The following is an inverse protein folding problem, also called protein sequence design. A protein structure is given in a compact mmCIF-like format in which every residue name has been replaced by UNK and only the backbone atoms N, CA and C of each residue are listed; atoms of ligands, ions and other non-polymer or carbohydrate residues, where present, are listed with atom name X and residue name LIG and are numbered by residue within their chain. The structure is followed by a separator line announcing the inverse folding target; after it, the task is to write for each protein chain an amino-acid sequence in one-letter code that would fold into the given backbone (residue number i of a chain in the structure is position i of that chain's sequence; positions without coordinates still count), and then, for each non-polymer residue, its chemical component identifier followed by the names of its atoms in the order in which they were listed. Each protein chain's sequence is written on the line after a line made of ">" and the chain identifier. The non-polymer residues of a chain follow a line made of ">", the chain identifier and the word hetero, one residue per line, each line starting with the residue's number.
data_IF_870544328143
#
_entry.id   IF_870544328143
#
_cell.length_a   1.000
_cell.length_b   1.000
_cell.length_c   1.000
_cell.angle_alpha   90.00
_cell.angle_beta   90.00
_cell.angle_gamma   90.00
#
_symmetry.space_group_name_H-M   'P 1'
#
loop_
_entity.id
_entity.type
_entity.pdbx_description
1 polymer ?
#
# COMPACT_ATOMS: atom_id res chain seq x y z
N UNK A 1 5.86 -20.10 11.62
CA UNK A 1 5.73 -19.16 10.44
C UNK A 1 4.52 -18.64 11.89
N UNK A 2 4.77 -17.37 11.97
CA UNK A 2 3.81 -16.99 13.36
C UNK A 2 3.23 -15.36 12.46
N UNK A 3 3.51 -14.95 11.59
CA UNK A 3 3.09 -13.52 11.04
C UNK A 3 2.66 -13.33 10.02
N UNK A 4 1.06 -13.07 9.81
CA UNK A 4 0.42 -12.92 8.60
C UNK A 4 0.31 -11.40 8.18
N UNK A 5 0.66 -11.20 6.89
CA UNK A 5 -0.34 -10.23 6.05
C UNK A 5 -1.24 -10.30 6.08
N UNK A 6 -2.60 -9.44 6.86
CA UNK A 6 -4.21 -9.66 6.63
C UNK A 6 -4.38 -8.65 5.48
N UNK A 7 -5.39 -9.27 4.52
CA UNK A 7 -5.87 -8.36 3.88
C UNK A 7 -7.64 -8.24 4.33
N UNK A 8 -8.01 -9.22 4.66
CA UNK A 8 -9.07 -9.11 5.25
C UNK A 8 -9.54 -11.00 6.10
N UNK A 9 -10.56 -11.32 6.75
CA UNK A 9 -11.28 -12.22 7.90
C UNK A 9 -12.68 -12.40 7.50
N UNK A 10 -13.04 -13.67 7.09
CA UNK A 10 -14.78 -14.03 7.39
C UNK A 10 -15.49 -12.68 6.08
N UNK A 11 -14.55 -12.89 4.88
CA UNK A 11 -15.21 -12.33 3.94
C UNK A 11 -15.45 -10.74 3.45
N UNK A 12 -14.56 -10.31 5.00
CA UNK A 12 -14.62 -8.76 5.01
C UNK A 12 -13.29 -7.95 4.68
N UNK A 13 -13.14 -7.10 3.98
CA UNK A 13 -12.17 -6.60 3.88
C UNK A 13 -11.89 -5.90 5.58
N UNK A 14 -9.78 -6.16 6.05
CA UNK A 14 -9.68 -5.39 7.52
C UNK A 14 -10.37 -4.36 7.81
N UNK A 15 -10.27 -3.73 6.68
CA UNK A 15 -10.55 -2.46 6.95
C UNK A 15 -11.50 -1.88 6.85
N UNK A 16 -12.39 -2.41 7.03
CA UNK A 16 -13.75 -2.38 6.92
C UNK A 16 -14.64 -2.46 8.30
N UNK A 17 -13.51 -3.29 9.17
CA UNK A 17 -14.13 -3.89 10.51
C UNK A 17 -14.26 -2.36 11.38
N UNK A 18 -14.70 -2.19 12.37
CA UNK A 18 -14.62 -0.81 13.32
C UNK A 18 -13.58 -1.42 14.03
N UNK A 19 -12.84 -0.29 15.16
CA UNK A 19 -11.79 -0.55 16.04
C UNK A 19 -12.26 -1.78 17.35
N UNK A 20 -13.48 -1.97 17.83
CA UNK A 20 -14.00 -2.71 18.62
C UNK A 20 -14.43 -3.90 18.10
N UNK A 21 -14.64 -4.40 16.27
CA UNK A 21 -14.42 -5.45 16.10
C UNK A 21 -13.45 -6.12 15.51
N UNK A 22 -12.40 -5.02 15.20
CA UNK A 22 -11.19 -5.00 15.06
C UNK A 22 -10.43 -6.32 16.38
N UNK A 23 -10.54 -5.49 17.65
CA UNK A 23 -10.06 -6.01 18.96
C UNK A 23 -10.47 -7.20 19.23
N UNK A 24 -11.37 -8.11 18.55
CA UNK A 24 -12.02 -9.13 19.24
C UNK A 24 -10.82 -10.12 18.04
N UNK A 25 -10.62 -9.88 16.84
CA UNK A 25 -9.60 -10.22 16.23
C UNK A 25 -8.76 -10.24 16.28
N UNK A 26 -7.95 -9.15 16.90
CA UNK A 26 -6.32 -9.15 17.56
C UNK A 26 -6.18 -10.14 18.82
N UNK A 27 -7.04 -10.14 19.66
CA UNK A 27 -7.18 -11.03 20.61
C UNK A 27 -7.67 -12.53 20.19
N UNK A 28 -8.21 -12.86 19.14
CA UNK A 28 -7.73 -14.31 18.62
C UNK A 28 -6.42 -15.05 18.13
N UNK A 29 -5.86 -13.82 17.31
CA UNK A 29 -4.60 -13.67 16.44
C UNK A 29 -3.52 -13.90 17.86
N UNK A 30 -3.74 -13.38 19.15
CA UNK A 30 -2.87 -13.20 20.17
C UNK A 30 -2.82 -14.41 21.19
N UNK A 31 -4.02 -14.93 20.86
CA UNK A 31 -3.91 -16.02 21.65
C UNK A 31 -3.68 -17.91 20.90
N UNK A 32 -3.37 -17.61 19.51
CA UNK A 32 -3.14 -18.30 18.76
C UNK A 32 -1.63 -18.32 18.76
N UNK A 33 -1.23 -17.03 18.88
CA UNK A 33 0.34 -16.63 18.84
C UNK A 33 0.63 -15.73 17.37
N UNK A 34 -0.21 -15.49 17.13
CA UNK A 34 -0.20 -14.77 15.60
C UNK A 34 0.15 -13.42 15.83
N UNK A 35 0.87 -12.36 14.97
CA UNK A 35 1.05 -10.72 14.61
C UNK A 35 0.79 -10.57 13.39
N UNK A 36 0.64 -9.42 13.27
CA UNK A 36 0.65 -8.74 11.90
C UNK A 36 1.80 -8.71 11.48
N UNK A 37 2.13 -8.96 10.37
CA UNK A 37 3.47 -8.41 9.52
C UNK A 37 3.11 -7.19 8.88
N UNK A 38 1.98 -7.16 8.33
CA UNK A 38 1.71 -5.96 7.50
C UNK A 38 -0.20 -5.94 7.49
N UNK A 39 -0.66 -4.45 7.39
CA UNK A 39 -2.02 -5.09 6.63
C UNK A 39 -2.12 -4.51 5.00
N UNK A 40 -2.57 -5.61 4.33
CA UNK A 40 -3.01 -5.67 3.35
C UNK A 40 -4.16 -4.86 2.91
N UNK A 41 -3.76 -3.27 3.02
CA UNK A 41 -5.11 -2.91 2.34
C UNK A 41 -5.52 -2.00 1.08
N UNK A 42 -6.29 -1.70 1.06
CA UNK A 42 -6.98 -1.59 -0.49
C UNK A 42 -5.96 0.38 -0.64
N UNK A 43 -5.53 1.27 0.41
CA UNK A 43 -5.07 2.13 0.62
C UNK A 43 -4.76 2.58 -1.10
N UNK A 44 -5.00 3.51 -2.17
CA UNK A 44 -4.59 3.88 -3.32
C UNK A 44 -5.41 3.08 -3.84
N UNK A 45 -6.25 2.61 -4.20
CA UNK A 45 -7.13 1.36 -5.49
C UNK A 45 -8.53 2.69 -5.27
N UNK A 46 -8.53 3.46 -5.53
CA UNK A 46 -9.31 4.44 -6.00
C UNK A 46 -8.85 4.48 -7.62
N UNK A 47 -9.86 5.71 -8.22
CA UNK A 47 -9.44 6.14 -9.60
C UNK A 47 -8.69 7.07 -9.29
N UNK A 48 -7.73 7.93 -10.38
CA UNK A 48 -7.14 9.16 -9.79
C UNK A 48 -7.95 10.10 -9.90
N UNK A 49 -9.10 10.33 -10.71
CA UNK A 49 -10.44 11.12 -11.01
C UNK A 49 -11.41 10.79 -9.49
N UNK A 50 -11.55 10.00 -8.63
CA UNK A 50 -12.48 10.27 -7.91
C UNK A 50 -12.21 10.82 -6.57
N UNK A 51 -13.11 11.71 -5.95
CA UNK A 51 -13.00 12.71 -4.66
C UNK A 51 -12.25 11.80 -3.81
N UNK A 52 -10.38 12.27 -3.38
CA UNK A 52 -9.84 11.89 -2.52
C UNK A 52 -10.16 11.72 -0.69
N UNK A 53 -11.11 12.60 -0.20
CA UNK A 53 -11.49 13.32 0.85
C UNK A 53 -11.62 11.43 1.30
N UNK A 54 -12.62 11.10 1.03
CA UNK A 54 -13.27 9.95 1.84
C UNK A 54 -11.88 8.92 1.79
N UNK A 55 -11.63 8.61 0.54
CA UNK A 55 -10.31 7.63 0.87
C UNK A 55 -9.23 8.28 1.33
N UNK A 56 -9.13 9.61 1.94
CA UNK A 56 -7.95 9.88 3.17
C UNK A 56 -8.34 9.13 4.63
N UNK A 57 -9.64 9.53 4.78
CA UNK A 57 -10.55 9.22 6.06
C UNK A 57 -10.35 7.68 6.00
N UNK A 58 -10.35 6.57 5.01
CA UNK A 58 -10.21 5.24 4.97
C UNK A 58 -9.14 4.95 5.57
N UNK A 59 -7.79 6.01 5.11
CA UNK A 59 -6.97 5.83 5.29
C UNK A 59 -6.57 5.68 6.72
N UNK A 60 -6.90 6.98 7.30
CA UNK A 60 -6.96 7.44 8.79
C UNK A 60 -7.36 6.03 9.44
N UNK A 61 -8.73 5.60 9.09
CA UNK A 61 -8.94 4.35 9.94
C UNK A 61 -8.00 3.38 10.13
N UNK A 62 -7.49 2.92 8.68
CA UNK A 62 -6.24 2.26 8.27
C UNK A 62 -5.45 2.19 9.16
N UNK A 63 -4.75 3.49 9.37
CA UNK A 63 -3.72 3.68 10.51
C UNK A 63 -4.14 3.57 11.96
N UNK A 64 -5.63 3.95 12.35
CA UNK A 64 -6.00 3.15 13.42
C UNK A 64 -6.10 1.71 14.08
N UNK A 65 -6.41 0.88 13.02
CA UNK A 65 -6.49 -0.67 12.81
C UNK A 65 -4.65 -0.76 13.56
N UNK A 66 -4.01 -0.70 12.25
CA UNK A 66 -2.61 -0.99 12.58
C UNK A 66 -2.01 -0.53 13.93
N UNK A 67 -2.34 0.70 14.72
CA UNK A 67 -1.75 0.56 15.70
C UNK A 67 -2.30 -0.45 16.41
N UNK A 68 -3.84 -0.33 16.51
CA UNK A 68 -4.46 -1.48 17.09
C UNK A 68 -4.04 -3.08 17.11
N UNK A 69 -3.94 -3.47 16.31
CA UNK A 69 -3.58 -4.69 15.37
C UNK A 69 -1.90 -5.13 15.82
N UNK A 70 -1.45 -3.78 16.53
CA UNK A 70 0.36 -3.70 16.19
C UNK A 70 1.04 -4.06 14.75
N UNK A 71 0.58 -3.40 14.18
CA UNK A 71 1.12 -3.61 12.79
C UNK A 71 2.12 -2.48 12.55
N UNK A 72 3.07 -2.63 11.91
CA UNK A 72 4.01 -1.62 12.02
C UNK A 72 3.90 -0.93 10.21
N UNK A 73 3.30 -1.87 9.42
CA UNK A 73 3.27 -1.99 7.81
C UNK A 73 2.17 -1.75 7.08
N UNK A 74 1.36 -0.90 6.52
CA UNK A 74 0.42 -1.19 5.96
C UNK A 74 0.85 -0.72 4.43
N UNK A 75 0.79 -1.92 3.75
CA UNK A 75 0.63 -1.93 1.95
C UNK A 75 -0.14 -0.89 1.48
N UNK A 76 0.16 -0.51 0.29
CA UNK A 76 -1.25 0.50 -0.20
C UNK A 76 -0.52 0.89 -1.95
N UNK A 77 -1.26 1.03 -2.58
CA UNK A 77 -1.23 1.59 -4.03
C UNK A 77 -1.16 3.27 -4.79
N UNK A 78 -0.88 3.00 -5.75
CA UNK A 78 -0.83 4.92 -6.09
C UNK A 78 -1.76 4.63 -7.62
N UNK A 79 -2.78 4.17 -7.19
CA UNK A 79 -4.33 5.03 -7.81
C UNK A 79 -4.63 4.00 -9.07
N UNK A 80 -5.76 3.74 -9.87
CA UNK A 80 -6.16 3.31 -11.01
C UNK A 80 -6.04 4.48 -12.00
N UNK A 81 -5.56 4.53 -13.21
CA UNK A 81 -5.66 5.35 -13.97
C UNK A 81 -6.79 5.59 -14.64
N UNK A 82 -7.49 6.35 -15.88
CA UNK A 82 -8.95 6.06 -17.13
C UNK A 82 -8.37 4.87 -17.27
N UNK A 83 -9.38 3.93 -17.68
CA UNK A 83 -9.50 3.14 -18.99
C UNK A 83 -9.04 3.71 -20.10
N UNK A 84 -8.32 2.77 -20.73
CA UNK A 84 -7.88 3.17 -21.58
C UNK A 84 -6.86 4.20 -22.19
N UNK A 85 -6.00 4.83 -21.13
CA UNK A 85 -5.38 5.35 -20.61
C UNK A 85 -3.82 4.80 -20.93
N UNK A 86 -3.16 5.86 -22.11
CA UNK A 86 -1.77 4.76 -22.13
C UNK A 86 -0.83 5.95 -21.75
N UNK A 87 -1.07 7.14 -21.84
CA UNK A 87 -0.33 8.17 -21.13
C UNK A 87 -0.43 8.83 -19.80
N UNK A 88 0.42 8.30 -18.39
CA UNK A 88 -0.09 8.51 -17.53
C UNK A 88 0.62 10.09 -17.03
N UNK A 89 1.19 10.63 -17.88
CA UNK A 89 1.93 11.61 -17.31
C UNK A 89 1.52 13.14 -16.90
N UNK A 90 -0.07 12.74 -17.69
CA UNK A 90 -1.27 14.13 -17.00
C UNK A 90 -1.68 13.73 -15.94
N UNK A 91 -1.55 12.82 -14.95
CA UNK A 91 -1.88 12.59 -13.77
C UNK A 91 -0.52 12.23 -12.81
N UNK A 92 0.64 12.87 -13.32
CA UNK A 92 1.40 12.64 -12.05
C UNK A 92 1.64 13.46 -10.90
N UNK A 93 1.32 15.03 -11.55
CA UNK A 93 1.35 15.32 -10.42
C UNK A 93 0.10 15.72 -9.17
N UNK A 94 -0.83 15.31 -9.65
CA UNK A 94 -2.06 14.66 -8.89
C UNK A 94 -1.65 13.56 -7.99
N UNK A 95 -1.12 12.57 -8.18
CA UNK A 95 -0.50 10.85 -7.81
C UNK A 95 0.35 11.30 -6.89
N UNK A 96 1.10 12.47 -6.97
CA UNK A 96 2.27 12.53 -5.93
C UNK A 96 1.54 13.71 -4.99
N UNK A 97 1.24 14.64 -5.36
CA UNK A 97 0.37 15.34 -4.27
C UNK A 97 -0.79 14.61 -3.30
N UNK A 98 -1.41 13.74 -3.72
CA UNK A 98 -2.32 12.26 -2.74
C UNK A 98 -1.18 11.93 -1.85
N UNK A 99 0.04 11.12 -2.74
CA UNK A 99 1.00 10.34 -1.93
C UNK A 99 1.71 11.25 -0.54
N UNK A 100 1.54 12.16 -1.43
CA UNK A 100 2.51 13.27 -0.31
C UNK A 100 1.46 13.40 0.79
N UNK A 101 0.44 13.35 0.96
CA UNK A 101 -0.72 13.65 2.11
C UNK A 101 -0.38 12.02 3.05
N UNK A 102 -0.55 10.73 2.24
CA UNK A 102 -0.31 9.91 2.97
C UNK A 102 1.00 9.69 3.73
N UNK A 103 2.06 9.60 3.06
CA UNK A 103 3.14 10.18 3.90
C UNK A 103 3.24 10.62 4.95
N UNK A 104 2.84 12.10 4.85
CA UNK A 104 3.15 12.75 5.93
C UNK A 104 1.87 12.44 6.94
N UNK A 105 0.81 11.58 6.87
CA UNK A 105 0.30 11.59 7.57
C UNK A 105 0.76 10.03 8.42
N UNK A 106 1.39 9.03 7.55
CA UNK A 106 2.47 8.07 8.07
C UNK A 106 3.52 8.62 8.89
N UNK A 107 3.97 9.46 8.77
CA UNK A 107 5.42 10.17 9.55
C UNK A 107 4.52 10.11 10.95
N UNK A 108 3.74 11.21 10.79
CA UNK A 108 2.77 12.00 12.16
C UNK A 108 2.23 10.51 13.47
N UNK A 109 2.00 9.64 12.67
CA UNK A 109 1.60 8.64 13.17
C UNK A 109 2.92 7.20 13.24
N UNK A 110 3.99 7.31 12.75
CA UNK A 110 5.22 6.52 12.90
C UNK A 110 4.51 5.05 12.40
N UNK A 111 4.28 4.92 11.05
CA UNK A 111 3.76 4.15 10.30
C UNK A 111 4.53 3.90 9.08
N UNK A 112 4.96 2.63 8.69
CA UNK A 112 5.54 2.69 7.30
C UNK A 112 4.97 2.08 6.45
N UNK A 113 4.34 3.00 5.35
CA UNK A 113 3.81 2.58 3.86
C UNK A 113 4.59 1.94 2.53
N UNK A 114 3.58 0.53 2.52
CA UNK A 114 4.66 -0.18 1.56
C UNK A 114 4.06 0.45 0.14
N UNK A 115 4.53 0.75 -0.63
CA UNK A 115 4.04 0.72 -2.29
C UNK A 115 3.94 -0.22 -2.80
N UNK A 116 3.32 -1.01 -3.17
CA UNK A 116 2.85 -2.09 -4.14
C UNK A 116 2.73 -2.13 -5.51
N UNK A 117 3.71 -2.34 -6.26
CA UNK A 117 3.46 -2.45 -8.33
C UNK A 117 2.37 -2.97 -8.60
N UNK A 118 1.22 -2.93 -9.10
CA UNK A 118 0.13 -3.57 -10.08
C UNK A 118 0.04 -2.80 -11.08
N UNK A 119 -0.84 -3.91 -11.57
CA UNK A 119 -1.34 -3.27 -12.91
C UNK A 119 -2.24 -2.28 -13.07
N UNK A 120 -2.20 -1.83 -13.87
CA UNK A 120 -3.05 -0.05 -14.02
C UNK A 120 -3.44 0.84 -13.04
N UNK A 121 -2.76 0.83 -12.19
CA UNK A 121 -2.27 2.28 -11.49
C UNK A 121 -0.77 2.60 -11.82
N UNK A 122 -0.79 3.72 -11.28
CA UNK A 122 0.38 4.67 -11.95
C UNK A 122 1.67 3.99 -11.36
N UNK A 123 2.11 3.40 -10.51
CA UNK A 123 3.44 2.68 -10.09
C UNK A 123 2.88 1.49 -11.00
N UNK A 124 2.97 1.28 -12.00
CA UNK A 124 2.33 -0.25 -12.56
C UNK A 124 3.93 -1.03 -13.24
N UNK A 125 5.11 -0.24 -13.95
CA UNK A 125 5.71 -0.61 -13.92
C UNK A 125 7.11 0.01 -13.20
N UNK A 126 8.24 -0.27 -13.32
CA UNK A 126 9.64 0.20 -12.71
C UNK A 126 10.00 1.35 -12.69
N UNK A 127 10.16 2.05 -13.77
CA UNK A 127 10.48 3.14 -13.94
C UNK A 127 9.23 4.10 -13.45
N UNK A 128 8.42 3.96 -13.20
CA UNK A 128 7.41 4.50 -12.66
C UNK A 128 7.11 4.30 -10.87
N UNK A 129 7.34 3.15 -10.66
CA UNK A 129 7.59 2.94 -9.41
C UNK A 129 8.89 3.42 -8.78
N UNK A 130 9.75 3.74 -9.45
CA UNK A 130 10.83 3.95 -9.25
C UNK A 130 11.16 5.83 -9.05
N UNK A 131 10.12 6.57 -9.93
CA UNK A 131 10.01 7.82 -9.55
C UNK A 131 9.20 8.18 -8.50
N UNK A 132 8.24 7.28 -8.34
CA UNK A 132 7.56 7.36 -6.80
C UNK A 132 8.58 6.84 -5.63
N UNK A 133 9.46 6.32 -5.45
CA UNK A 133 10.42 5.70 -4.65
C UNK A 133 11.21 7.59 -4.49
N UNK A 134 12.16 8.09 -5.44
CA UNK A 134 12.63 8.71 -5.66
C UNK A 134 12.29 9.95 -5.01
N UNK A 135 10.88 10.35 -4.78
CA UNK A 135 10.15 11.30 -4.25
C UNK A 135 9.84 11.34 -2.92
N UNK A 136 9.46 10.12 -2.34
CA UNK A 136 9.01 9.82 -1.31
C UNK A 136 9.72 8.75 -0.64
N UNK A 137 10.99 8.01 -0.60
CA UNK A 137 11.75 7.22 -0.14
C UNK A 137 12.16 7.50 1.37
N UNK A 138 11.43 7.09 2.27
CA UNK A 138 12.07 7.78 3.81
C UNK A 138 12.03 6.56 4.52
N UNK A 139 12.16 6.43 6.12
CA UNK A 139 11.76 5.95 7.28
C UNK A 139 10.26 5.33 7.07
N UNK A 140 9.52 6.00 7.24
CA UNK A 140 7.97 5.42 6.86
C UNK A 140 7.84 5.51 5.31
N UNK A 141 7.88 5.25 4.02
CA UNK A 141 7.98 5.14 3.11
C UNK A 141 8.78 4.68 2.21
N UNK A 142 8.13 2.84 2.18
CA UNK A 142 9.12 1.85 1.23
C UNK A 142 8.38 1.04 0.27
N UNK A 143 9.11 0.29 -0.78
CA UNK A 143 8.29 -0.62 -1.53
C UNK A 143 8.49 -1.99 -1.16
N UNK A 144 7.14 -2.31 -1.47
CA UNK A 144 7.15 -3.89 -1.99
C UNK A 144 7.17 -4.11 -3.01
N UNK A 145 7.69 -5.47 -3.63
CA UNK A 145 8.24 -5.93 -4.82
C UNK A 145 7.10 -6.77 -5.36
N UNK A 146 6.29 -6.92 -5.96
CA UNK A 146 5.36 -8.21 -6.33
C UNK A 146 5.82 -8.34 -7.98
N UNK A 147 6.26 -9.81 -7.88
CA UNK A 147 7.04 -10.10 -8.98
C UNK A 147 5.87 -10.76 -10.37
N UNK A 148 4.79 -11.37 -9.58
CA UNK A 148 3.43 -11.68 -10.74
C UNK A 148 2.89 -9.93 -11.16
N UNK A 149 2.86 -8.87 -10.55
CA UNK A 149 2.24 -7.92 -10.97
C UNK A 149 3.14 -7.31 -12.52
N UNK A 150 4.64 -7.34 -11.44
CA UNK A 150 5.40 -6.78 -13.39
C UNK A 150 5.40 -7.94 -14.49
N UNK A 151 5.07 -8.73 -14.08
CA UNK A 151 4.96 -9.98 -15.21
C UNK A 151 3.84 -9.77 -15.90
N UNK A 152 2.66 -9.43 -15.37
CA UNK A 152 1.30 -8.93 -15.58
C UNK A 152 1.51 -7.70 -17.08
N UNK A 153 2.26 -6.53 -16.45
CA UNK A 153 2.86 -5.20 -16.91
C UNK A 153 3.86 -5.72 -18.04
N UNK A 154 3.96 -6.82 -18.80
CA UNK A 154 5.11 -6.75 -19.85
C UNK A 154 6.53 -6.78 -18.86
N UNK A 155 6.92 -6.32 -18.11
CA UNK A 155 7.94 -5.93 -17.78
C UNK A 155 8.97 -7.29 -17.13
N UNK A 156 10.48 -6.84 -17.51
CA UNK A 156 11.53 -7.59 -17.27
C UNK A 156 11.27 -7.87 -15.49
N UNK A 157 11.08 -8.63 -14.87
CA UNK A 157 11.24 -8.96 -13.77
C UNK A 157 12.91 -8.65 -13.14
N UNK A 158 13.66 -9.20 -13.64
CA UNK A 158 14.97 -8.81 -13.23
C UNK A 158 15.93 -7.59 -13.31
N UNK A 159 15.41 -7.12 -14.67
CA UNK A 159 15.19 -5.29 -14.50
C UNK A 159 14.69 -4.93 -13.59
N UNK A 160 13.31 -5.43 -13.25
CA UNK A 160 12.88 -3.81 -12.28
C UNK A 160 13.12 -4.28 -10.97
N UNK A 161 13.69 -5.31 -10.82
CA UNK A 161 13.88 -5.97 -9.60
C UNK A 161 15.90 -4.83 -9.39
N UNK A 162 16.45 -4.93 -10.08
CA UNK A 162 17.39 -4.22 -10.30
C UNK A 162 17.46 -2.72 -10.00
N UNK A 163 16.79 -2.33 -10.63
CA UNK A 163 16.21 -0.76 -10.43
C UNK A 163 15.17 -0.35 -9.18
N UNK A 164 15.04 -1.43 -8.67
CA UNK A 164 13.82 -1.43 -7.63
C UNK A 164 14.63 -1.64 -6.10
N UNK A 165 15.68 -2.79 -6.31
CA UNK A 165 16.15 -3.55 -4.94
C UNK A 165 16.48 -2.73 -4.08
N UNK A 166 17.36 -1.06 -3.81
CA UNK A 166 17.72 -0.13 -3.24
C UNK A 166 16.24 0.51 -1.88
N UNK A 167 15.21 -0.14 -2.00
CA UNK A 167 13.75 0.77 -2.05
C UNK A 167 12.91 -0.29 -1.67
N UNK A 168 13.42 -1.41 -2.06
CA UNK A 168 12.39 -2.94 -1.28
C UNK A 168 12.22 -3.07 0.25
N UNK A 169 11.49 -3.03 0.76
CA UNK A 169 11.57 -3.27 2.37
C UNK A 169 10.64 -4.95 2.56
N UNK A 170 9.93 -5.53 1.30
CA UNK A 170 8.91 -6.31 1.53
C UNK A 170 8.75 -7.35 0.04
N UNK A 171 8.21 -8.54 -0.06
CA UNK A 171 8.37 -9.04 -1.14
C UNK A 171 7.23 -9.80 -1.25
N UNK A 172 6.22 -9.65 -2.28
CA UNK A 172 5.03 -10.71 -2.49
C UNK A 172 5.41 -11.56 -4.14
#
# INVERSE_FOLDING_TARGET
>A
MNHIEMRGVNGKGLVEYTLEEAKEIKKRLDAEGFALSSIGSPIGKIKITDDFEPHMELYKHTVDLAHLMEAKYIRMFSFFMPEGCEDYSPYKDEVMARLGKFVDYAKANDIILLHENEKDIYGDVASRCLEIQKNFYCDHFKAVFDFANFVQCKQDTLEAYEMMKPYVEYIH
#
